data_IF_294188818468
#
_entry.id   IF_294188818468
#
_cell.length_a   1.000
_cell.length_b   1.000
_cell.length_c   1.000
_cell.angle_alpha   90.00
_cell.angle_beta   90.00
_cell.angle_gamma   90.00
#
_symmetry.space_group_name_H-M   'P 1'
#
loop_
_entity.id
_entity.type
_entity.pdbx_description
1 polymer ?
#
# COMPACT_ATOMS: atom_id res chain seq x y z
N UNK A 1 25.55 24.65 -0.60
CA UNK A 1 25.78 23.39 -0.50
C UNK A 1 24.55 22.73 0.68
N UNK A 2 23.40 22.95 0.06
CA UNK A 2 22.08 22.60 0.87
C UNK A 2 22.34 21.01 1.66
N UNK A 3 22.37 20.95 2.95
CA UNK A 3 22.71 19.70 3.31
C UNK A 3 21.63 18.21 2.83
N UNK A 4 21.96 17.39 2.58
CA UNK A 4 20.94 16.35 2.29
C UNK A 4 19.77 15.73 3.32
N UNK A 5 18.59 16.06 2.66
CA UNK A 5 18.13 15.25 4.49
C UNK A 5 18.91 14.08 4.46
N UNK A 6 19.17 13.87 5.66
CA UNK A 6 19.56 12.77 6.63
C UNK A 6 18.38 11.38 6.51
N UNK A 7 18.85 10.49 5.25
CA UNK A 7 17.48 9.46 5.69
C UNK A 7 17.37 8.89 6.40
N UNK A 8 18.24 8.80 6.86
CA UNK A 8 17.85 7.82 8.45
C UNK A 8 16.51 8.73 9.35
N UNK A 9 17.09 10.24 9.32
CA UNK A 9 15.97 10.21 10.18
C UNK A 9 14.59 10.32 9.47
N UNK A 10 14.31 10.38 8.43
CA UNK A 10 13.21 10.36 7.16
C UNK A 10 12.67 8.52 7.97
N UNK A 11 13.95 7.84 7.67
CA UNK A 11 13.46 6.60 7.87
C UNK A 11 12.74 6.47 9.32
N UNK A 12 13.10 6.85 9.90
CA UNK A 12 13.03 6.97 11.56
C UNK A 12 11.15 7.33 11.90
N UNK A 13 11.19 8.46 11.17
CA UNK A 13 9.80 9.19 11.51
C UNK A 13 8.52 8.06 10.03
N UNK A 14 8.86 7.53 9.65
CA UNK A 14 8.03 7.05 8.62
C UNK A 14 7.90 6.09 8.92
N UNK A 15 9.04 4.69 9.98
CA UNK A 15 8.74 3.44 10.47
C UNK A 15 7.94 3.32 11.18
N UNK A 16 7.18 4.18 11.90
CA UNK A 16 5.78 4.09 12.97
C UNK A 16 4.66 3.80 11.63
N UNK A 17 4.76 4.07 10.78
CA UNK A 17 3.38 4.52 9.89
C UNK A 17 3.63 2.82 9.24
N UNK A 18 4.43 2.12 9.22
CA UNK A 18 4.54 0.59 8.35
C UNK A 18 3.16 -0.02 9.17
N UNK A 19 2.81 -0.32 10.23
CA UNK A 19 1.78 -0.84 10.72
C UNK A 19 0.29 -0.40 10.69
N UNK A 20 0.20 0.74 10.39
CA UNK A 20 -1.20 1.39 9.90
C UNK A 20 -1.52 0.89 8.38
N UNK A 21 -0.01 1.30 7.74
CA UNK A 21 -0.18 0.88 5.92
C UNK A 21 -0.59 -0.63 5.79
N UNK A 22 0.47 -1.65 6.55
CA UNK A 22 -0.08 -3.28 6.13
C UNK A 22 -1.95 -2.81 6.56
N UNK A 23 -1.82 -2.27 7.81
CA UNK A 23 -3.69 -2.64 8.03
C UNK A 23 -4.52 -2.13 6.81
N UNK A 24 -3.90 -0.89 6.53
CA UNK A 24 -5.02 -0.38 5.10
C UNK A 24 -5.05 -1.04 3.95
N UNK A 25 -3.53 -1.74 3.53
CA UNK A 25 -3.26 -2.38 1.99
C UNK A 25 -4.20 -3.63 2.34
N UNK A 26 -4.11 -4.33 3.89
CA UNK A 26 -4.94 -5.66 3.69
C UNK A 26 -6.93 -5.59 3.63
N UNK A 27 -7.01 -4.07 4.49
CA UNK A 27 -7.99 -3.76 4.04
C UNK A 27 -8.58 -3.28 3.21
N UNK A 28 -7.93 -2.87 2.09
CA UNK A 28 -8.09 -2.59 0.59
C UNK A 28 -8.25 -4.13 -0.17
N UNK A 29 -7.34 -4.66 -0.51
CA UNK A 29 -7.33 -5.63 -0.81
C UNK A 29 -8.35 -6.91 -0.53
N UNK A 30 -8.99 -7.50 0.66
CA UNK A 30 -10.12 -7.50 1.09
C UNK A 30 -10.94 -6.88 0.32
N UNK A 31 -11.38 -5.73 0.46
CA UNK A 31 -12.62 -4.90 -0.19
C UNK A 31 -12.59 -5.09 -1.44
N UNK A 32 -11.43 -5.29 -2.44
CA UNK A 32 -11.42 -5.53 -3.66
C UNK A 32 -11.86 -7.20 -3.93
N UNK A 33 -11.24 -8.13 -3.06
CA UNK A 33 -12.23 -9.84 -3.19
C UNK A 33 -13.66 -9.63 -2.86
N UNK A 34 -14.13 -8.67 -1.56
CA UNK A 34 -15.51 -8.57 -1.55
C UNK A 34 -16.18 -8.24 -2.59
N UNK A 35 -15.58 -7.56 -3.25
CA UNK A 35 -16.71 -6.43 -4.36
C UNK A 35 -15.78 -7.15 -5.80
N UNK A 36 -15.42 -8.11 -5.86
CA UNK A 36 -14.59 -8.67 -7.49
C UNK A 36 -16.31 -8.91 -7.81
N UNK A 37 -16.94 -9.68 -7.62
CA UNK A 37 -18.46 -10.18 -7.58
C UNK A 37 -18.94 -9.24 -8.82
N UNK A 38 -19.02 -7.81 -8.36
CA UNK A 38 -19.79 -6.81 -8.83
C UNK A 38 -18.87 -6.01 -10.00
N UNK A 39 -17.77 -5.91 -10.32
CA UNK A 39 -16.78 -5.70 -11.22
C UNK A 39 -17.59 -6.03 -12.72
N UNK A 40 -17.99 -6.91 -12.18
CA UNK A 40 -18.91 -6.69 -14.23
C UNK A 40 -19.96 -5.69 -14.67
N UNK A 41 -20.88 -5.99 -13.54
CA UNK A 41 -21.76 -5.35 -13.39
C UNK A 41 -21.44 -3.55 -13.58
N UNK A 42 -20.38 -3.34 -12.92
CA UNK A 42 -19.86 -1.65 -13.47
C UNK A 42 -19.09 -1.53 -14.41
N UNK A 43 -18.54 -2.41 -14.84
CA UNK A 43 -18.36 -2.37 -16.26
C UNK A 43 -19.16 -2.21 -16.96
N UNK A 44 -20.10 -2.70 -17.28
CA UNK A 44 -21.37 -2.53 -17.90
C UNK A 44 -22.07 -1.06 -17.66
N UNK A 45 -22.24 -0.94 -16.51
CA UNK A 45 -22.71 0.75 -16.24
C UNK A 45 -21.85 1.84 -16.27
N UNK A 46 -20.41 1.59 -16.44
CA UNK A 46 -19.37 3.03 -16.48
C UNK A 46 -18.13 2.66 -17.59
N UNK A 47 -17.91 1.39 -18.21
CA UNK A 47 -17.34 0.85 -18.85
C UNK A 47 -16.00 0.25 -18.70
N UNK A 48 -16.07 -0.99 -19.36
CA UNK A 48 -14.91 -2.08 -18.63
C UNK A 48 -13.55 -1.59 -18.51
N UNK A 49 -12.85 -0.41 -19.51
CA UNK A 49 -11.57 -0.21 -19.49
C UNK A 49 -11.47 0.59 -18.36
N UNK A 50 -12.56 1.49 -17.81
CA UNK A 50 -12.04 2.11 -16.60
C UNK A 50 -12.32 1.30 -15.59
N UNK A 51 -13.16 0.37 -15.51
CA UNK A 51 -13.30 -0.50 -13.78
C UNK A 51 -12.51 -1.03 -14.07
N UNK A 52 -11.78 -2.13 -14.89
CA UNK A 52 -10.78 -2.68 -14.57
C UNK A 52 -9.21 -2.50 -14.90
N UNK A 53 -9.22 -1.21 -15.15
CA UNK A 53 -7.66 -0.19 -15.06
C UNK A 53 -7.93 0.21 -13.62
N UNK A 54 -9.02 0.70 -13.12
CA UNK A 54 -9.05 1.46 -12.02
C UNK A 54 -9.02 0.42 -10.83
N UNK A 55 -9.73 -0.64 -10.91
CA UNK A 55 -9.67 -2.07 -10.14
C UNK A 55 -7.97 -2.74 -10.22
N UNK A 56 -7.12 -2.76 -11.05
CA UNK A 56 -5.67 -3.06 -11.15
C UNK A 56 -5.15 -2.06 -10.41
N UNK A 57 -5.19 -0.55 -10.75
CA UNK A 57 -3.99 0.21 -10.02
C UNK A 57 -4.65 0.46 -8.59
N UNK A 58 -5.87 -0.17 -8.26
CA UNK A 58 -6.26 -0.62 -6.70
C UNK A 58 -5.14 -1.25 -5.93
N UNK A 59 -5.29 -2.83 -6.88
CA UNK A 59 -4.65 -3.72 -6.33
C UNK A 59 -3.52 -3.56 -6.03
N UNK A 60 -2.17 -3.02 -7.86
CA UNK A 60 -1.42 -2.33 -7.45
C UNK A 60 -0.72 -1.63 -6.15
N UNK A 61 -1.47 -0.71 -5.83
CA UNK A 61 -1.51 0.33 -4.22
C UNK A 61 -1.19 -0.57 -3.28
N UNK A 62 -2.44 -1.25 -3.26
CA UNK A 62 -2.46 -2.11 -2.21
C UNK A 62 -1.36 -3.08 -1.76
N UNK A 63 -0.78 -3.98 -2.98
CA UNK A 63 0.08 -4.54 -2.65
C UNK A 63 1.59 -4.05 -2.48
N UNK A 64 1.98 -2.54 -3.47
CA UNK A 64 2.65 -1.72 -3.09
C UNK A 64 2.74 -0.80 -1.15
N UNK A 65 1.43 -0.93 -1.44
CA UNK A 65 1.37 -0.48 0.51
C UNK A 65 1.92 -1.58 0.99
N UNK A 66 1.32 -2.44 1.07
CA UNK A 66 1.78 -3.93 1.73
C UNK A 66 3.07 -4.24 2.01
N UNK A 67 3.76 -3.90 1.14
CA UNK A 67 5.36 -4.19 0.89
C UNK A 67 6.30 -3.20 1.38
N UNK A 68 6.03 -1.89 1.42
CA UNK A 68 6.26 -1.12 1.94
C UNK A 68 6.44 -1.10 3.06
N UNK A 69 5.32 -1.60 3.73
CA UNK A 69 4.84 -1.80 5.69
C UNK A 69 5.79 -2.53 6.07
N UNK A 70 5.95 -3.58 5.05
CA UNK A 70 6.96 -4.91 5.51
C UNK A 70 8.23 -4.40 5.70
N UNK A 71 9.05 -3.63 4.97
CA UNK A 71 9.98 -3.07 4.56
C UNK A 71 10.21 -2.32 5.76
N UNK A 72 9.38 -1.53 6.32
CA UNK A 72 9.40 0.18 7.40
C UNK A 72 9.64 -1.19 8.64
N UNK A 73 9.07 -2.00 8.92
CA UNK A 73 8.69 -2.94 9.90
C UNK A 73 10.27 -3.93 10.25
N UNK A 74 11.10 -4.39 8.73
CA UNK A 74 12.10 -5.26 9.18
C UNK A 74 12.93 -4.22 8.77
N UNK A 75 13.32 -2.69 8.67
CA UNK A 75 14.21 -1.82 9.76
C UNK A 75 14.07 -2.11 10.74
N UNK A 76 13.07 -1.50 11.08
CA UNK A 76 12.79 -0.89 12.75
C UNK A 76 13.24 -2.31 13.34
N UNK A 77 12.88 -3.83 13.19
CA UNK A 77 13.22 -5.25 13.91
C UNK A 77 14.85 -5.20 14.17
N UNK A 78 15.37 -4.69 13.07
CA UNK A 78 16.84 -4.92 12.71
C UNK A 78 17.42 -3.73 14.05
N UNK A 79 17.11 -2.85 14.14
CA UNK A 79 17.34 -1.74 14.93
C UNK A 79 17.35 -1.36 16.11
N UNK A 80 15.83 -2.40 16.89
CA UNK A 80 16.32 -2.38 18.26
C UNK A 80 16.69 -4.18 18.57
N UNK A 81 17.85 -4.67 17.74
CA UNK A 81 18.21 -5.96 17.80
C UNK A 81 19.84 -5.47 18.01
N UNK A 82 20.26 -4.14 17.85
CA UNK A 82 21.45 -3.97 17.80
C UNK A 82 21.31 -2.69 19.12
#
# INVERSE_FOLDING_TARGET
>A
MARSPDLDTVDDTVAPLGVPAMITALGMLAAALLTADRLPDWADDYGGALVYVAGALYVAVSVRLLWWGRTARAVRVRRRAR
#
